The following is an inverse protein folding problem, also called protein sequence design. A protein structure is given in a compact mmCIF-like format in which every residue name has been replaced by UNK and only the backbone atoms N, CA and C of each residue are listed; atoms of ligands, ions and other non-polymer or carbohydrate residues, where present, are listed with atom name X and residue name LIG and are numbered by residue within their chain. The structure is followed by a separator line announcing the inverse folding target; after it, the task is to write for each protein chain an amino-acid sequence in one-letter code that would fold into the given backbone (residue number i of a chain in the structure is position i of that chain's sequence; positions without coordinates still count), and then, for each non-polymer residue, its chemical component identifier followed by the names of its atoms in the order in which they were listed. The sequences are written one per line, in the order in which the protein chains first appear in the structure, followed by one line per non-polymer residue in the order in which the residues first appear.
data_IF_834029065012
#
_entry.id   IF_834029065012
#
_cell.length_a   1.000
_cell.length_b   1.000
_cell.length_c   1.000
_cell.angle_alpha   90.00
_cell.angle_beta   90.00
_cell.angle_gamma   90.00
#
_symmetry.space_group_name_H-M   'P 1'
#
loop_
_entity.id
_entity.type
_entity.pdbx_description
1 polymer ?
#
# COMPACT_ATOMS: atom_id res chain seq x y z
N UNK A 1 -18.33 22.97 21.47
CA UNK A 1 -17.50 24.08 21.10
C UNK A 1 -16.73 23.52 20.51
N UNK A 2 -16.29 24.28 19.03
CA UNK A 2 -15.39 23.67 18.32
C UNK A 2 -13.95 23.73 19.05
N UNK A 3 -13.09 22.81 19.20
CA UNK A 3 -11.87 23.02 19.89
C UNK A 3 -10.77 23.88 19.32
N UNK A 4 -10.41 24.60 20.10
CA UNK A 4 -9.17 25.66 20.25
C UNK A 4 -7.88 25.41 19.61
N UNK A 5 -7.45 24.94 18.37
CA UNK A 5 -6.05 24.34 18.72
C UNK A 5 -5.38 25.68 18.63
N UNK A 6 -4.35 25.73 19.53
CA UNK A 6 -3.20 26.44 19.50
C UNK A 6 -2.41 26.01 18.14
N UNK A 7 -2.69 26.66 16.78
CA UNK A 7 -1.76 26.02 15.85
C UNK A 7 -0.20 25.86 15.58
N UNK A 8 0.50 27.45 16.06
CA UNK A 8 1.54 28.54 16.26
C UNK A 8 2.00 27.08 17.16
N UNK A 9 1.86 27.10 18.90
CA UNK A 9 2.36 25.94 19.68
C UNK A 9 2.52 24.44 19.02
N UNK A 10 1.50 24.07 18.99
CA UNK A 10 1.56 22.75 17.06
C UNK A 10 2.75 22.73 16.87
N UNK A 11 2.71 23.80 16.43
CA UNK A 11 3.80 23.54 15.19
C UNK A 11 5.34 23.84 15.49
N UNK A 12 5.51 24.65 16.84
CA UNK A 12 6.57 24.70 17.48
C UNK A 12 6.89 23.13 17.95
N UNK A 13 6.24 22.30 18.66
CA UNK A 13 6.32 21.20 19.52
C UNK A 13 6.50 20.64 18.12
N UNK A 14 6.16 20.62 17.42
CA UNK A 14 6.38 19.40 15.90
C UNK A 14 7.48 19.09 15.71
N UNK A 15 8.18 20.38 15.38
CA UNK A 15 9.14 21.43 15.13
C UNK A 15 10.26 20.62 15.95
N UNK A 16 10.37 20.57 16.96
CA UNK A 16 11.39 20.21 18.56
C UNK A 16 11.43 18.80 18.49
N UNK A 17 9.96 17.95 18.16
CA UNK A 17 10.28 16.97 18.99
C UNK A 17 9.56 15.60 18.13
N UNK A 18 9.20 16.09 16.89
CA UNK A 18 8.61 15.09 15.45
C UNK A 18 9.84 14.92 15.13
N UNK A 19 10.30 13.54 14.26
CA UNK A 19 10.66 13.50 13.32
C UNK A 19 9.95 12.82 12.62
N UNK A 20 9.90 13.51 11.26
CA UNK A 20 8.79 13.05 9.84
C UNK A 20 9.31 12.17 8.96
N UNK A 21 8.68 10.70 8.76
CA UNK A 21 9.24 9.86 7.74
C UNK A 21 9.54 10.65 6.18
N UNK A 22 10.61 10.02 5.56
CA UNK A 22 11.04 10.36 3.80
C UNK A 22 10.73 12.50 3.86
N UNK A 23 10.99 13.00 5.24
CA UNK A 23 11.04 14.37 5.12
C UNK A 23 12.84 15.00 5.28
N UNK A 24 12.89 16.01 4.45
CA UNK A 24 14.35 16.83 4.61
C UNK A 24 14.18 17.70 6.11
N UNK A 25 14.51 17.24 7.49
CA UNK A 25 14.88 18.01 8.63
C UNK A 25 14.86 18.98 8.53
N UNK A 26 15.78 19.35 8.05
CA UNK A 26 16.11 21.19 8.06
C UNK A 26 15.40 22.00 7.15
N UNK A 27 14.70 21.42 6.31
CA UNK A 27 13.67 22.42 5.58
C UNK A 27 12.21 22.19 6.28
N UNK A 28 11.77 20.99 6.47
CA UNK A 28 11.07 20.89 7.88
C UNK A 28 10.62 21.92 9.22
N UNK A 29 11.99 22.05 9.86
CA UNK A 29 12.62 22.62 10.52
C UNK A 29 12.58 24.18 10.51
N UNK A 30 12.75 25.01 9.20
CA UNK A 30 13.23 26.36 9.10
C UNK A 30 12.00 26.82 9.20
N UNK A 31 12.12 28.18 9.62
CA UNK A 31 11.35 29.23 9.90
C UNK A 31 10.01 29.63 9.03
N UNK A 32 10.21 29.37 7.49
CA UNK A 32 9.48 29.89 6.90
C UNK A 32 8.40 28.53 6.60
N UNK A 33 8.90 27.17 7.12
CA UNK A 33 7.92 26.10 6.70
C UNK A 33 6.84 26.32 8.17
N UNK A 34 5.45 26.13 7.77
CA UNK A 34 4.45 26.07 8.63
C UNK A 34 3.80 24.50 8.25
N UNK A 35 4.05 23.84 9.65
CA UNK A 35 3.24 22.34 9.65
C UNK A 35 1.75 22.53 8.81
N UNK A 36 1.50 21.58 8.39
CA UNK A 36 -0.13 21.62 8.20
C UNK A 36 -0.68 20.51 9.02
N UNK A 37 -1.09 21.17 10.52
CA UNK A 37 -1.79 20.46 11.47
C UNK A 37 -3.22 19.64 11.60
N UNK A 38 -3.60 18.71 10.64
CA UNK A 38 -5.19 17.63 10.43
C UNK A 38 -5.36 17.68 11.91
N UNK A 39 -6.85 18.04 12.06
CA UNK A 39 -7.58 18.39 13.29
C UNK A 39 -9.08 17.05 13.44
N UNK A 40 -9.26 17.36 11.84
CA UNK A 40 -10.80 16.69 11.73
C UNK A 40 -10.44 15.42 9.66
N UNK A 41 -11.67 14.86 9.81
CA UNK A 41 -11.92 14.24 8.83
C UNK A 41 -13.15 13.80 8.85
N UNK A 42 -14.11 13.51 7.24
CA UNK A 42 -15.44 13.15 7.38
C UNK A 42 -15.24 12.56 5.45
N UNK A 43 -15.72 11.64 5.21
CA UNK A 43 -15.82 11.01 4.11
C UNK A 43 -14.23 11.36 3.25
N UNK A 44 -14.17 12.03 2.09
CA UNK A 44 -13.26 12.65 1.45
C UNK A 44 -12.36 13.70 2.07
N UNK A 45 -12.67 14.32 3.11
CA UNK A 45 -12.33 15.83 3.33
C UNK A 45 -11.54 15.86 5.00
N UNK A 46 -10.76 16.06 4.73
CA UNK A 46 -9.37 16.95 5.74
C UNK A 46 -9.84 18.12 6.35
N UNK A 47 -9.70 18.63 7.49
CA UNK A 47 -9.91 20.00 7.91
C UNK A 47 -8.43 20.33 8.84
N UNK A 48 -7.77 21.30 9.07
CA UNK A 48 -7.23 21.81 9.63
C UNK A 48 -7.16 22.45 10.29
N UNK A 49 -6.10 22.64 11.35
CA UNK A 49 -6.61 23.67 12.63
C UNK A 49 -7.24 25.04 12.56
N UNK A 50 -7.21 26.02 11.42
CA UNK A 50 -7.39 27.24 10.86
C UNK A 50 -8.94 26.64 10.30
N UNK A 51 -9.34 25.49 10.21
CA UNK A 51 -11.04 25.36 9.16
C UNK A 51 -10.52 25.02 8.05
N UNK A 52 -9.76 25.30 7.26
CA UNK A 52 -9.45 25.05 6.22
C UNK A 52 -9.19 23.36 5.37
N UNK A 53 -10.39 23.24 4.70
CA UNK A 53 -10.91 21.68 4.03
C UNK A 53 -9.96 21.70 2.64
N UNK A 54 -9.82 20.03 3.11
CA UNK A 54 -9.02 19.72 1.44
C UNK A 54 -9.53 18.31 1.24
N UNK A 55 -9.86 18.18 0.08
CA UNK A 55 -10.40 16.60 -0.67
C UNK A 55 -8.64 15.92 -0.25
N UNK A 56 -8.89 14.85 0.30
CA UNK A 56 -7.81 13.83 0.80
C UNK A 56 -7.42 13.27 -0.62
N UNK A 57 -6.50 13.83 -1.47
CA UNK A 57 -6.35 12.95 -2.98
C UNK A 57 -5.43 12.17 -2.80
N UNK A 58 -4.92 11.74 -1.93
CA UNK A 58 -3.54 10.89 -1.59
C UNK A 58 -4.22 9.75 -0.55
N UNK A 59 -5.43 9.49 -0.45
CA UNK A 59 -5.91 8.73 1.10
C UNK A 59 -5.19 8.63 2.62
N UNK A 60 -4.48 9.91 2.85
CA UNK A 60 -3.76 9.74 3.96
C UNK A 60 -2.69 8.52 3.49
N UNK A 61 -1.50 8.34 2.47
CA UNK A 61 -1.03 7.90 1.82
C UNK A 61 -1.34 5.97 1.72
N UNK A 62 -2.61 5.94 0.75
CA UNK A 62 -2.89 4.68 0.43
C UNK A 62 -3.63 4.16 1.07
N UNK A 63 -4.05 4.29 2.58
CA UNK A 63 -4.62 3.68 3.59
C UNK A 63 -5.79 3.56 3.61
N UNK A 64 -6.45 5.05 3.60
CA UNK A 64 -8.36 5.45 3.89
C UNK A 64 -8.88 5.16 2.60
N UNK A 65 -9.90 3.67 2.66
CA UNK A 65 -11.12 3.08 1.55
C UNK A 65 -11.94 3.98 1.92
N UNK A 66 -12.32 4.14 2.74
CA UNK A 66 -14.32 4.33 3.25
C UNK A 66 -14.11 5.70 3.54
N UNK A 67 -13.25 6.74 3.42
CA UNK A 67 -13.58 8.00 3.86
C UNK A 67 -13.14 7.86 5.29
N UNK A 68 -12.69 8.98 5.94
CA UNK A 68 -12.43 9.63 7.51
C UNK A 68 -13.85 9.62 8.26
N UNK A 69 -13.43 9.12 9.46
CA UNK A 69 -14.65 9.00 10.51
C UNK A 69 -16.13 8.34 10.00
N UNK A 70 -15.73 7.12 9.35
CA UNK A 70 -16.90 5.90 9.17
C UNK A 70 -17.95 5.31 10.15
N UNK A 71 -18.77 5.39 10.26
CA UNK A 71 -20.10 5.58 11.09
C UNK A 71 -19.91 3.81 11.40
N UNK A 72 -20.23 2.68 10.32
CA UNK A 72 -19.61 1.68 10.61
C UNK A 72 -18.39 1.13 11.48
N UNK A 73 -17.20 1.72 11.13
CA UNK A 73 -16.13 1.57 11.51
C UNK A 73 -16.12 1.98 12.68
N UNK A 74 -16.03 3.11 13.48
CA UNK A 74 -16.12 3.69 14.53
C UNK A 74 -16.92 3.18 15.65
N UNK A 75 -17.90 2.42 15.32
CA UNK A 75 -19.17 1.78 16.32
C UNK A 75 -18.28 0.42 16.38
N UNK A 76 -17.70 -0.21 15.86
CA UNK A 76 -16.98 -1.62 15.64
C UNK A 76 -16.08 -1.27 16.54
N UNK A 77 -14.79 0.16 16.40
CA UNK A 77 -14.40 0.05 17.08
C UNK A 77 -14.35 0.53 18.90
N UNK A 78 -15.41 1.15 18.94
CA UNK A 78 -16.06 1.66 20.54
C UNK A 78 -16.74 0.19 21.02
N UNK A 79 -17.44 -0.27 20.41
CA UNK A 79 -17.70 -1.76 21.19
C UNK A 79 -16.70 -3.02 21.32
N UNK A 80 -15.43 -2.83 20.30
CA UNK A 80 -14.94 -3.69 20.58
C UNK A 80 -13.89 -2.94 21.95
N UNK A 81 -13.35 -1.83 21.96
CA UNK A 81 -12.76 -1.68 23.26
C UNK A 81 -13.84 -1.37 24.54
N UNK A 82 -14.73 -1.25 24.27
CA UNK A 82 -15.40 -2.11 25.50
C UNK A 82 -15.20 -3.50 26.27
N UNK A 83 -14.80 -4.02 25.35
CA UNK A 83 -14.46 -5.72 25.42
C UNK A 83 -13.22 -5.79 25.63
N UNK A 84 -12.77 -5.58 24.71
CA UNK A 84 -10.67 -6.08 25.43
C UNK A 84 -9.79 -5.26 24.14
N UNK A 85 -9.26 -4.37 24.54
CA UNK A 85 -8.50 -3.42 23.91
C UNK A 85 -7.52 -4.30 22.94
N UNK A 86 -6.50 -5.04 23.29
CA UNK A 86 -5.70 -6.26 23.38
C UNK A 86 -5.71 -7.11 23.92
N UNK A 87 -4.90 -8.24 23.48
CA UNK A 87 -4.80 -9.61 23.72
C UNK A 87 -3.80 -10.13 23.32
N UNK A 88 -2.67 -11.12 23.51
CA UNK A 88 -1.45 -11.86 22.86
C UNK A 88 -2.13 -12.79 21.99
N UNK A 89 -1.35 -13.30 21.34
CA UNK A 89 -1.70 -14.51 20.75
C UNK A 89 -0.58 -15.38 20.62
N UNK A 90 0.48 -15.04 21.78
CA UNK A 90 1.02 -16.17 22.33
C UNK A 90 0.24 -17.01 23.67
N UNK A 91 0.05 -18.47 23.30
CA UNK A 91 -0.71 -19.26 23.83
C UNK A 91 -2.24 -18.73 23.78
N UNK A 92 -2.89 -17.57 23.08
CA UNK A 92 -3.99 -17.05 23.17
C UNK A 92 -4.77 -16.82 21.86
N UNK A 93 -6.00 -16.62 21.71
CA UNK A 93 -6.75 -15.91 20.89
C UNK A 93 -8.07 -15.21 21.37
N UNK A 94 -8.24 -14.09 20.12
CA UNK A 94 -9.90 -13.65 20.04
C UNK A 94 -10.81 -14.02 18.87
N UNK A 95 -12.07 -13.58 19.33
CA UNK A 95 -12.94 -13.46 18.28
C UNK A 95 -12.54 -13.06 17.18
N UNK A 96 -12.44 -11.36 17.03
CA UNK A 96 -12.39 -10.84 16.18
C UNK A 96 -11.05 -11.04 15.09
N UNK A 97 -10.05 -11.68 15.95
CA UNK A 97 -8.70 -11.87 14.92
C UNK A 97 -9.58 -13.33 14.15
N UNK A 98 -9.67 -14.48 14.88
CA UNK A 98 -10.55 -15.55 14.20
C UNK A 98 -11.72 -15.26 12.99
N UNK A 99 -12.56 -14.62 13.31
CA UNK A 99 -13.41 -14.03 12.21
C UNK A 99 -12.85 -13.69 11.18
N UNK A 100 -12.19 -12.64 11.33
CA UNK A 100 -11.15 -11.66 9.94
C UNK A 100 -10.63 -13.10 9.34
N UNK A 101 -9.88 -14.13 10.24
CA UNK A 101 -9.20 -14.82 9.43
C UNK A 101 -9.70 -15.40 8.32
N UNK A 102 -10.85 -16.32 9.24
CA UNK A 102 -12.17 -17.24 8.43
C UNK A 102 -12.58 -16.65 7.13
N UNK A 103 -12.83 -15.13 6.97
CA UNK A 103 -13.56 -14.08 6.44
C UNK A 103 -12.36 -13.54 5.00
N UNK A 104 -10.96 -13.19 5.62
CA UNK A 104 -10.04 -13.32 4.62
C UNK A 104 -9.61 -14.36 3.73
N UNK A 105 -9.77 -15.82 4.39
CA UNK A 105 -9.99 -17.19 3.45
C UNK A 105 -10.83 -17.22 2.47
N UNK A 106 -12.28 -16.94 3.16
CA UNK A 106 -13.64 -17.14 2.31
C UNK A 106 -13.25 -16.23 1.18
N UNK A 107 -12.39 -15.37 0.98
CA UNK A 107 -12.81 -14.07 -0.31
C UNK A 107 -11.52 -15.40 -1.60
N UNK A 108 -10.94 -16.13 -1.38
CA UNK A 108 -10.37 -17.30 -1.85
C UNK A 108 -10.91 -18.14 -2.55
N UNK A 109 -10.82 -19.05 -3.81
CA UNK A 109 -11.52 -20.01 -4.17
C UNK A 109 -11.14 -21.55 -2.98
N UNK A 110 -11.85 -22.44 -2.04
CA UNK A 110 -11.15 -22.86 -1.19
C UNK A 110 -9.99 -24.09 -1.63
N UNK A 111 -9.16 -24.07 -0.49
CA UNK A 111 -8.10 -24.93 -0.84
C UNK A 111 -7.02 -24.10 -1.63
N UNK A 112 -7.05 -22.97 -1.58
CA UNK A 112 -6.00 -21.93 -1.98
C UNK A 112 -5.43 -21.34 -0.85
N UNK A 113 -5.90 -20.07 -0.28
CA UNK A 113 -5.33 -19.40 0.63
C UNK A 113 -6.04 -19.62 1.80
N UNK A 114 -5.25 -20.23 2.63
CA UNK A 114 -6.49 -21.46 3.87
C UNK A 114 -5.89 -20.47 5.25
N UNK A 115 -4.61 -19.98 4.69
CA UNK A 115 -4.03 -19.48 6.40
C UNK A 115 -3.81 -18.19 6.43
N UNK A 116 -3.99 -17.41 7.47
CA UNK A 116 -3.51 -16.41 8.17
C UNK A 116 -2.25 -16.04 9.10
N UNK A 117 -1.61 -15.66 8.82
CA UNK A 117 -0.63 -14.84 9.89
C UNK A 117 -0.50 -13.25 9.65
N UNK A 118 -1.00 -12.98 11.15
CA UNK A 118 -1.30 -11.28 11.47
C UNK A 118 0.26 -10.66 11.69
N UNK A 119 -0.21 -9.38 11.35
CA UNK A 119 1.60 -8.34 11.95
C UNK A 119 1.05 -7.27 11.83
N UNK A 120 1.47 -6.27 11.69
CA UNK A 120 1.49 -4.48 12.13
C UNK A 120 1.35 -3.81 11.00
N UNK A 121 1.90 -4.25 9.60
CA UNK A 121 1.92 -3.23 9.12
C UNK A 121 2.66 -4.12 7.48
N UNK A 122 2.85 -3.03 6.19
CA UNK A 122 3.01 -3.42 4.81
C UNK A 122 4.65 -4.29 4.88
N UNK A 123 5.34 -3.77 5.41
CA UNK A 123 6.72 -4.31 5.42
C UNK A 123 6.83 -5.48 6.47
N UNK A 124 6.25 -5.58 7.12
CA UNK A 124 6.27 -6.82 7.68
C UNK A 124 5.18 -7.95 7.70
N UNK A 125 3.91 -8.16 7.00
CA UNK A 125 3.13 -8.59 6.07
C UNK A 125 4.50 -9.34 5.09
N UNK A 126 5.39 -8.99 4.24
CA UNK A 126 6.47 -9.53 3.00
C UNK A 126 7.40 -10.15 4.11
N UNK A 127 7.87 -9.54 5.07
CA UNK A 127 8.62 -10.30 6.31
C UNK A 127 8.49 -11.72 6.39
N UNK A 128 7.39 -11.77 6.54
CA UNK A 128 6.38 -13.05 7.22
C UNK A 128 6.88 -13.84 6.35
N UNK A 129 6.09 -13.59 4.83
CA UNK A 129 5.97 -14.06 3.15
C UNK A 129 7.64 -14.75 2.87
N UNK A 130 8.45 -13.95 3.08
CA UNK A 130 9.85 -14.37 3.34
C UNK A 130 10.34 -15.03 4.27
N UNK A 131 9.82 -14.60 5.23
CA UNK A 131 10.65 -15.64 6.21
C UNK A 131 9.91 -17.50 6.14
N UNK A 132 8.53 -17.54 5.72
CA UNK A 132 7.97 -18.49 5.33
C UNK A 132 8.74 -19.11 4.17
N UNK A 133 8.71 -18.76 3.67
CA UNK A 133 9.14 -18.72 2.33
C UNK A 133 10.91 -19.52 2.38
N UNK A 134 11.54 -18.82 2.94
CA UNK A 134 13.00 -19.57 3.50
C UNK A 134 12.81 -21.21 4.46
N UNK A 135 12.03 -20.82 5.10
CA UNK A 135 11.97 -21.54 6.62
C UNK A 135 11.32 -23.01 5.81
N UNK A 136 10.57 -23.03 4.91
CA UNK A 136 9.65 -23.79 4.12
C UNK A 136 10.54 -24.67 3.51
N UNK A 137 11.45 -23.95 2.28
CA UNK A 137 12.57 -24.78 1.54
C UNK A 137 13.82 -25.43 2.50
N UNK A 138 14.03 -24.34 3.88
CA UNK A 138 14.95 -25.49 4.79
C UNK A 138 14.06 -26.76 5.27
N UNK A 139 12.87 -26.80 5.92
CA UNK A 139 12.67 -27.79 6.24
C UNK A 139 11.73 -28.96 5.27
N UNK A 140 11.68 -28.44 4.29
CA UNK A 140 11.49 -29.42 2.95
C UNK A 140 12.78 -30.18 2.41
N UNK A 141 14.33 -30.14 2.92
CA UNK A 141 15.13 -30.69 2.27
C UNK A 141 15.83 -29.78 1.15
N UNK A 142 15.43 -28.47 0.83
CA UNK A 142 15.52 -27.58 -0.22
C UNK A 142 16.88 -26.57 0.12
N UNK A 143 17.59 -26.74 0.86
CA UNK A 143 18.00 -25.50 2.04
C UNK A 143 18.46 -24.26 0.97
N UNK A 144 18.83 -24.85 -0.03
CA UNK A 144 20.05 -23.66 -1.31
C UNK A 144 18.96 -22.96 -1.71
N UNK A 145 17.51 -23.19 -1.97
CA UNK A 145 16.61 -22.13 -2.49
C UNK A 145 16.59 -21.06 -1.21
N UNK A 146 17.18 -19.85 -1.19
CA UNK A 146 17.38 -18.88 -0.15
C UNK A 146 17.48 -17.45 -1.10
N UNK A 147 17.04 -17.53 -2.61
CA UNK A 147 17.50 -16.37 -3.25
C UNK A 147 15.94 -16.06 -3.23
N UNK A 148 15.49 -14.22 -3.79
CA UNK A 148 14.45 -13.69 -4.49
C UNK A 148 14.80 -13.32 -4.90
N UNK A 149 13.92 -13.30 -6.52
CA UNK A 149 13.79 -12.42 -7.47
C UNK A 149 12.51 -11.49 -7.46
N UNK A 150 12.81 -10.27 -7.47
CA UNK A 150 11.75 -8.67 -7.45
C UNK A 150 12.11 -7.90 -8.68
N UNK A 151 10.88 -6.67 -8.91
CA UNK A 151 11.22 -6.12 -9.97
C UNK A 151 12.03 -4.89 -9.87
N UNK A 152 12.80 -4.25 -10.73
CA UNK A 152 13.35 -2.55 -10.66
C UNK A 152 12.08 -2.05 -10.27
N UNK A 153 12.64 -1.23 -9.49
CA UNK A 153 11.80 -0.32 -8.97
C UNK A 153 10.56 -0.57 -7.76
N UNK A 154 10.36 -1.64 -7.84
CA UNK A 154 9.78 -2.10 -6.91
C UNK A 154 9.54 -1.37 -5.71
N UNK A 155 8.96 -1.37 -4.53
CA UNK A 155 9.08 -0.53 -3.18
C UNK A 155 8.06 -2.17 -2.09
N UNK A 156 8.30 -2.60 -1.00
CA UNK A 156 7.89 -3.55 -0.32
C UNK A 156 8.05 -3.10 0.67
N UNK A 157 8.16 -2.20 1.41
CA UNK A 157 8.46 -1.78 2.86
C UNK A 157 9.98 -1.16 3.05
N UNK A 158 9.86 -1.08 4.89
CA UNK A 158 11.19 0.04 5.17
C UNK A 158 11.61 -0.86 6.40
N UNK A 159 11.39 -1.82 6.71
CA UNK A 159 12.30 -2.60 7.14
C UNK A 159 13.32 -3.39 6.64
N UNK A 160 14.56 -3.81 7.23
CA UNK A 160 15.73 -4.25 6.19
C UNK A 160 15.17 -5.01 4.80
N UNK A 161 14.25 -6.09 5.40
CA UNK A 161 14.09 -7.31 5.01
C UNK A 161 13.76 -6.42 3.06
N UNK A 162 12.23 -6.78 3.62
CA UNK A 162 11.54 -5.47 2.65
C UNK A 162 12.06 -4.47 1.81
N UNK A 163 13.00 -3.74 2.53
CA UNK A 163 13.90 -2.60 1.83
C UNK A 163 14.53 -3.60 0.51
N UNK A 164 15.23 -4.65 1.26
CA UNK A 164 16.32 -5.10 0.40
C UNK A 164 15.39 -5.83 -1.23
N UNK A 165 14.34 -6.30 -0.68
CA UNK A 165 13.62 -6.80 -1.79
C UNK A 165 13.13 -5.74 -2.80
N UNK A 166 13.22 -4.20 -2.64
CA UNK A 166 12.77 -3.05 -3.23
C UNK A 166 13.96 -2.66 -4.24
N UNK A 167 13.40 -2.14 -5.42
CA UNK A 167 14.19 -1.95 -6.36
C UNK A 167 14.80 -0.59 -6.53
N UNK A 168 14.29 0.46 -5.63
CA UNK A 168 14.21 1.58 -5.50
C UNK A 168 15.84 2.25 -5.58
N UNK A 169 16.58 2.48 -6.32
CA UNK A 169 18.58 2.49 -6.45
C UNK A 169 18.40 3.68 -5.04
N UNK A 170 17.91 4.72 -4.61
CA UNK A 170 18.18 5.77 -3.60
C UNK A 170 17.73 5.09 -2.13
N UNK A 171 16.86 3.87 -1.98
CA UNK A 171 16.67 3.38 -1.12
C UNK A 171 17.78 2.27 -0.56
N UNK A 172 17.94 1.75 -1.86
CA UNK A 172 19.01 0.70 -1.94
C UNK A 172 20.21 0.87 -1.54
N UNK A 173 20.65 2.09 -1.53
CA UNK A 173 21.97 2.86 -1.25
C UNK A 173 22.35 3.01 0.14
N UNK A 174 20.87 3.06 1.06
CA UNK A 174 21.22 3.41 2.30
C UNK A 174 21.04 2.09 3.20
N UNK A 175 21.01 0.99 3.01
CA UNK A 175 20.80 -0.35 3.42
C UNK A 175 22.54 -1.11 2.72
N UNK A 176 23.07 -0.48 1.85
CA UNK A 176 24.20 -0.94 1.08
C UNK A 176 24.79 -1.72 2.71
N UNK A 177 25.34 -2.86 2.33
CA UNK A 177 25.98 -3.68 2.90
C UNK A 177 25.68 -5.01 3.89
N UNK A 178 23.97 -4.60 4.03
CA UNK A 178 23.46 -4.93 5.13
C UNK A 178 22.49 -5.86 3.83
N UNK A 179 22.66 -6.38 2.77
CA UNK A 179 21.72 -7.09 2.05
C UNK A 179 21.81 -8.53 2.11
N UNK A 180 20.60 -9.53 1.57
CA UNK A 180 21.01 -10.52 1.22
C UNK A 180 20.64 -10.89 -0.04
N UNK A 181 20.93 -11.80 -0.59
CA UNK A 181 21.23 -12.09 -2.24
C UNK A 181 19.51 -11.99 -3.08
N UNK A 182 19.30 -11.01 -3.76
CA UNK A 182 18.51 -10.54 -4.39
C UNK A 182 18.33 -10.50 -5.92
N UNK A 183 17.96 -10.94 -7.03
CA UNK A 183 18.18 -10.71 -8.21
C UNK A 183 17.03 -9.84 -8.92
N UNK A 184 17.01 -8.42 -8.90
CA UNK A 184 16.25 -7.57 -9.74
C UNK A 184 16.19 -7.31 -11.02
N UNK A 185 14.39 -7.64 -11.89
CA UNK A 185 14.69 -8.03 -13.35
C UNK A 185 13.72 -6.58 -13.72
N UNK A 186 13.77 -6.12 -14.96
CA UNK A 186 12.61 -5.03 -15.71
C UNK A 186 11.58 -5.65 -16.06
N UNK A 187 11.64 -6.87 -16.70
CA UNK A 187 10.51 -7.47 -17.28
C UNK A 187 10.66 -9.49 -16.72
N UNK A 188 9.90 -10.28 -17.38
CA UNK A 188 10.27 -11.51 -17.19
C UNK A 188 11.19 -12.36 -18.43
N UNK A 189 11.60 -11.60 -19.45
CA UNK A 189 12.83 -12.48 -20.30
C UNK A 189 14.04 -12.89 -19.49
N UNK A 190 14.45 -12.74 -18.47
CA UNK A 190 15.62 -12.98 -18.04
C UNK A 190 14.93 -14.59 -17.00
N UNK A 191 13.48 -14.44 -16.64
CA UNK A 191 12.91 -14.54 -15.28
C UNK A 191 13.46 -16.52 -15.54
N UNK A 192 13.01 -16.59 -16.50
CA UNK A 192 13.04 -18.69 -17.00
C UNK A 192 14.44 -18.70 -16.55
N UNK A 193 15.63 -18.23 -17.13
CA UNK A 193 16.76 -18.70 -17.33
C UNK A 193 17.01 -18.71 -15.52
N UNK A 194 16.89 -17.62 -14.68
CA UNK A 194 17.04 -18.06 -13.29
C UNK A 194 16.25 -18.73 -12.83
N UNK A 195 14.99 -19.04 -12.89
CA UNK A 195 14.36 -20.19 -12.52
C UNK A 195 15.00 -21.42 -12.36
N UNK A 196 15.39 -21.57 -13.43
CA UNK A 196 16.32 -22.67 -14.13
C UNK A 196 17.52 -23.21 -13.69
N UNK A 197 18.04 -22.07 -12.26
CA UNK A 197 18.70 -22.31 -11.49
C UNK A 197 18.56 -23.14 -10.45
N UNK A 198 17.71 -23.30 -10.12
CA UNK A 198 16.95 -24.20 -8.92
C UNK A 198 17.42 -23.80 -7.11
N UNK A 199 17.44 -22.49 -7.32
CA UNK A 199 18.34 -21.59 -5.83
C UNK A 199 17.12 -20.63 -5.58
N UNK A 200 16.53 -20.44 -6.02
CA UNK A 200 14.98 -19.74 -6.30
C UNK A 200 14.41 -19.67 -4.95
N UNK A 201 13.73 -19.52 -3.46
CA UNK A 201 12.97 -19.47 -2.99
C UNK A 201 11.51 -18.34 -3.21
N UNK A 202 11.33 -17.42 -4.03
CA UNK A 202 10.40 -16.93 -4.04
C UNK A 202 10.51 -15.84 -5.09
N UNK A 203 9.53 -15.73 -6.17
CA UNK A 203 9.28 -14.19 -6.95
C UNK A 203 8.25 -13.25 -6.42
N UNK A 204 8.45 -12.15 -5.93
CA UNK A 204 7.69 -10.91 -5.30
C UNK A 204 7.63 -9.81 -6.16
N UNK A 205 6.32 -9.56 -6.33
CA UNK A 205 5.37 -8.35 -7.10
C UNK A 205 4.85 -7.53 -6.83
N UNK A 206 4.20 -6.45 -7.03
CA UNK A 206 3.31 -5.38 -6.70
C UNK A 206 2.46 -5.77 -8.15
N UNK A 207 1.32 -6.23 -8.01
CA UNK A 207 0.13 -6.62 -9.51
C UNK A 207 -0.19 -5.37 -9.57
N UNK A 208 -0.25 -5.40 -11.08
CA UNK A 208 -0.80 -4.55 -11.97
C UNK A 208 -0.38 -3.03 -12.06
N UNK A 209 0.13 -2.76 -10.91
CA UNK A 209 0.67 -1.15 -10.74
C UNK A 209 1.61 -1.48 -9.72
N UNK A 210 2.83 -0.69 -9.90
CA UNK A 210 4.04 -0.87 -9.01
C UNK A 210 3.87 0.92 -8.11
N UNK A 211 3.49 1.24 -6.92
CA UNK A 211 3.41 2.27 -6.75
C UNK A 211 4.25 3.56 -6.57
N UNK A 212 5.46 2.97 -5.58
CA UNK A 212 6.36 4.34 -5.47
C UNK A 212 7.14 4.51 -6.10
N UNK A 213 7.18 4.13 -7.67
CA UNK A 213 8.33 3.87 -8.51
C UNK A 213 7.53 5.19 -9.81
N UNK A 214 6.54 5.46 -9.24
CA UNK A 214 5.69 6.59 -10.37
C UNK A 214 4.89 6.13 -10.98
N UNK A 215 3.76 5.48 -9.97
CA UNK A 215 2.55 4.29 -10.85
C UNK A 215 3.39 3.73 -12.03
N UNK A 216 4.07 2.87 -12.25
CA UNK A 216 4.20 2.30 -13.57
C UNK A 216 3.29 0.78 -13.36
N UNK A 217 2.45 1.52 -14.55
CA UNK A 217 1.42 -0.06 -14.97
C UNK A 217 1.91 -1.20 -15.76
N UNK A 218 2.04 -2.33 -15.39
CA UNK A 218 2.56 -3.45 -15.87
C UNK A 218 1.31 -3.35 -17.23
N UNK A 219 2.23 -4.40 -18.40
CA UNK A 219 1.74 -5.21 -19.08
C UNK A 219 0.44 -5.95 -19.19
N UNK A 220 -0.93 -5.65 -19.40
CA UNK A 220 -1.69 -7.20 -19.23
C UNK A 220 -1.31 -8.38 -19.54
N UNK A 221 -1.79 -9.35 -18.72
CA UNK A 221 -1.41 -10.76 -18.75
C UNK A 221 -0.06 -11.30 -18.12
N UNK A 222 1.24 -10.01 -17.89
CA UNK A 222 2.17 -10.10 -17.25
C UNK A 222 2.24 -11.11 -15.61
N UNK A 223 0.86 -10.59 -14.96
CA UNK A 223 0.87 -11.32 -13.94
C UNK A 223 0.47 -13.07 -13.97
N UNK A 224 -0.12 -13.17 -15.31
CA UNK A 224 -0.76 -14.26 -15.49
C UNK A 224 0.90 -15.51 -15.73
N UNK A 225 1.37 -15.06 -16.97
CA UNK A 225 2.70 -15.19 -17.04
C UNK A 225 3.27 -15.46 -16.21
N UNK A 226 3.81 -14.47 -15.09
CA UNK A 226 4.60 -14.89 -14.04
C UNK A 226 4.08 -16.06 -13.03
N UNK A 227 2.52 -16.44 -12.83
CA UNK A 227 2.20 -17.32 -12.06
C UNK A 227 2.59 -18.76 -12.74
N UNK A 228 2.41 -18.66 -13.99
CA UNK A 228 3.06 -20.02 -14.76
C UNK A 228 3.98 -20.13 -14.57
N UNK A 229 5.02 -19.05 -14.88
CA UNK A 229 6.47 -19.58 -14.85
C UNK A 229 7.16 -19.91 -13.09
N UNK A 230 6.32 -19.44 -12.24
CA UNK A 230 6.70 -20.07 -10.88
C UNK A 230 6.17 -21.24 -11.00
N UNK A 231 4.96 -21.47 -11.63
CA UNK A 231 4.44 -23.10 -11.05
C UNK A 231 5.18 -23.78 -11.96
N UNK A 232 5.36 -23.90 -13.18
CA UNK A 232 6.42 -25.00 -14.14
C UNK A 232 8.13 -25.10 -13.38
N UNK A 233 8.23 -24.03 -12.21
CA UNK A 233 10.10 -23.93 -11.73
C UNK A 233 9.51 -24.69 -10.21
N UNK A 234 8.42 -24.88 -9.73
CA UNK A 234 8.09 -25.26 -8.51
C UNK A 234 8.78 -23.92 -7.53
N UNK A 235 8.49 -22.63 -8.17
CA UNK A 235 8.80 -21.84 -7.22
C UNK A 235 7.74 -20.76 -6.65
N UNK A 236 7.81 -20.25 -5.28
CA UNK A 236 6.71 -19.65 -4.70
C UNK A 236 6.40 -18.00 -5.31
N UNK A 237 5.26 -17.62 -5.79
CA UNK A 237 5.09 -15.96 -5.77
C UNK A 237 4.35 -15.45 -4.70
N UNK A 238 4.86 -14.80 -4.46
CA UNK A 238 4.78 -13.51 -3.08
C UNK A 238 3.84 -12.60 -4.12
N UNK A 239 2.39 -11.65 -3.88
CA UNK A 239 2.00 -10.63 -4.41
C UNK A 239 1.76 -9.94 -3.09
N UNK A 240 2.61 -8.72 -3.51
CA UNK A 240 2.34 -7.23 -2.34
C UNK A 240 1.34 -6.67 -3.24
N UNK A 241 -0.23 -6.94 -2.13
CA UNK A 241 -1.03 -5.98 -2.24
C UNK A 241 -1.46 -4.77 -1.19
N UNK A 242 -0.65 -4.91 -0.71
CA UNK A 242 -0.75 -3.65 0.61
C UNK A 242 -0.94 -2.71 -0.16
N UNK A 243 -0.54 -1.75 -1.65
CA UNK A 243 -1.12 -0.93 -2.14
C UNK A 243 -2.45 -1.12 -3.23
N UNK A 244 -2.55 -1.99 -3.66
CA UNK A 244 -3.42 -2.50 -4.54
C UNK A 244 -4.68 -3.27 -4.36
N UNK A 245 -4.75 -3.78 -3.38
CA UNK A 245 -5.99 -4.54 -2.94
C UNK A 245 -7.09 -3.56 -2.41
N UNK A 246 -8.20 -3.95 -1.67
CA UNK A 246 -9.09 -3.28 -1.37
C UNK A 246 -9.99 -2.35 -2.08
N UNK A 247 -9.75 -2.53 -3.30
CA UNK A 247 -10.78 -2.12 -4.05
C UNK A 247 -9.77 -0.71 -5.00
N UNK A 248 -9.16 -0.70 -4.85
CA UNK A 248 -8.12 0.10 -5.48
C UNK A 248 -7.75 0.11 -6.88
N UNK A 249 -7.96 -0.60 -7.38
CA UNK A 249 -7.56 -1.42 -9.03
C UNK A 249 -8.65 -1.40 -9.51
N UNK A 250 -10.11 -1.72 -8.61
CA UNK A 250 -11.28 -1.78 -9.74
C UNK A 250 -11.68 -2.96 -9.53
N UNK A 251 -11.23 -4.34 -8.40
CA UNK A 251 -11.19 -5.37 -8.30
C UNK A 251 -11.28 -5.47 -6.29
N UNK A 252 -11.73 -6.26 -5.65
CA UNK A 252 -11.45 -6.26 -4.03
C UNK A 252 -9.85 -6.59 -4.20
N UNK A 253 -9.36 -7.15 -5.11
CA UNK A 253 -8.03 -7.43 -5.10
C UNK A 253 -7.40 -7.25 -6.47
N UNK A 254 -6.42 -7.25 -6.79
CA UNK A 254 -5.50 -6.82 -7.90
C UNK A 254 -5.51 -7.97 -8.78
N UNK A 255 -4.97 -9.20 -7.95
CA UNK A 255 -4.46 -10.61 -8.92
C UNK A 255 -5.94 -10.93 -9.77
N UNK A 256 -7.46 -10.87 -8.92
CA UNK A 256 -8.39 -10.93 -9.48
C UNK A 256 -8.44 -10.77 -10.79
N UNK A 257 -7.85 -9.79 -11.66
CA UNK A 257 -7.73 -9.39 -12.71
C UNK A 257 -7.37 -10.11 -14.25
N UNK A 258 -7.15 -10.88 -13.49
CA UNK A 258 -5.87 -11.80 -14.46
C UNK A 258 -5.82 -13.40 -13.71
N UNK A 259 -6.98 -13.68 -13.14
CA UNK A 259 -7.10 -15.09 -12.37
C UNK A 259 -5.98 -15.86 -12.02
N UNK A 260 -5.26 -14.76 -11.22
CA UNK A 260 -4.20 -15.17 -10.12
C UNK A 260 -4.51 -15.54 -8.89
N UNK A 261 -3.66 -16.65 -8.85
CA UNK A 261 -3.72 -17.33 -7.33
C UNK A 261 -2.26 -17.40 -6.42
N UNK A 262 -1.39 -16.66 -5.56
CA UNK A 262 -0.69 -16.50 -5.31
C UNK A 262 -0.17 -17.75 -4.14
N UNK A 263 1.12 -17.94 -3.92
CA UNK A 263 1.29 -19.12 -2.57
C UNK A 263 1.40 -17.82 -1.66
N UNK A 264 1.47 -16.47 -1.41
CA UNK A 264 1.42 -15.84 -0.39
C UNK A 264 0.80 -14.29 -1.05
N UNK A 265 -0.16 -13.70 -0.28
CA UNK A 265 -0.42 -12.41 -0.63
C UNK A 265 -0.48 -11.84 0.87
N UNK A 266 0.54 -10.91 0.50
CA UNK A 266 0.23 -9.72 1.64
C UNK A 266 -0.27 -8.98 1.39
N UNK A 267 -0.94 -8.12 2.79
CA UNK A 267 -2.30 -7.41 3.09
C UNK A 267 -2.09 -6.32 4.14
N UNK A 268 -2.05 -4.80 4.03
CA UNK A 268 -2.52 -3.97 5.23
C UNK A 268 -2.71 -2.59 4.58
N UNK A 269 -2.91 -1.69 4.89
CA UNK A 269 -3.34 -0.37 4.64
C UNK A 269 -5.11 -0.14 4.85
N UNK A 270 -5.41 -0.69 3.29
CA UNK A 270 -6.93 -0.74 2.97
C UNK A 270 -7.65 -1.77 3.89
N UNK A 271 -6.32 -2.95 4.73
CA UNK A 271 -7.58 -3.86 5.46
C UNK A 271 -8.14 -3.31 6.37
N UNK A 272 -7.76 -2.36 7.45
CA UNK A 272 -8.60 -1.90 8.21
C UNK A 272 -9.43 -0.54 7.81
N UNK A 273 -9.34 -0.10 6.64
CA UNK A 273 -10.14 0.98 5.72
C UNK A 273 -9.24 2.63 5.92
N UNK A 274 -8.12 1.96 6.74
CA UNK A 274 -7.27 3.18 7.00
C UNK A 274 -6.86 3.64 8.04
N UNK A 275 -7.80 2.52 9.19
CA UNK A 275 -7.79 3.57 10.87
C UNK A 275 -7.12 2.58 11.44
N UNK A 276 -6.53 1.70 11.50
CA UNK A 276 -5.12 0.88 12.58
C UNK A 276 -4.18 0.38 11.88
N UNK A 277 -3.04 0.25 12.47
CA UNK A 277 -2.14 -0.34 11.86
C UNK A 277 -2.88 -2.36 11.93
N UNK A 278 -2.22 -2.91 10.66
CA UNK A 278 -2.47 -4.41 11.21
C UNK A 278 -2.83 -5.04 9.54
N UNK A 279 -1.85 -5.89 9.14
CA UNK A 279 -1.44 -6.61 7.96
C UNK A 279 -1.93 -8.40 8.73
N UNK A 280 -1.87 -8.41 7.13
CA UNK A 280 -2.47 -10.28 7.18
C UNK A 280 -1.39 -10.69 5.95
N UNK A 281 -0.47 -12.32 6.07
CA UNK A 281 0.19 -12.41 5.35
C UNK A 281 -1.16 -14.00 5.06
N UNK A 282 -1.83 -14.27 3.86
CA UNK A 282 -2.44 -15.13 3.42
C UNK A 282 -1.53 -16.31 2.85
N UNK A 283 -1.46 -17.59 2.86
CA UNK A 283 -0.67 -18.94 2.35
C UNK A 283 -1.80 -19.87 2.46
N UNK A 284 -0.92 -20.93 1.77
CA UNK A 284 -1.51 -21.94 1.45
C UNK A 284 -1.51 -23.16 2.68
N UNK A 285 -2.16 -24.02 2.40
CA UNK A 285 -2.33 -25.39 3.29
C UNK A 285 -0.40 -26.08 3.23
N UNK A 286 -0.33 -26.09 1.72
CA UNK A 286 1.19 -26.78 1.49
C UNK A 286 2.12 -25.65 2.50
N UNK A 287 2.31 -24.45 2.40
CA UNK A 287 3.14 -24.09 3.29
C UNK A 287 3.01 -24.14 4.60
N UNK A 288 1.78 -23.93 5.07
CA UNK A 288 1.27 -24.33 7.01
C UNK A 288 1.76 -25.58 7.27
N UNK A 289 1.67 -26.22 6.00
CA UNK A 289 1.58 -27.98 6.88
C UNK A 289 3.15 -28.38 7.13
N UNK A 290 4.30 -27.25 6.27
CA UNK A 290 5.55 -27.80 6.33
C UNK A 290 6.34 -27.13 7.76
N UNK A 291 5.16 -26.45 8.82
CA UNK A 291 5.87 -25.61 10.21
C UNK A 291 4.59 -26.74 10.79
N UNK A 292 4.21 -28.32 10.25
CA UNK A 292 3.81 -29.12 11.76
C UNK A 292 4.67 -30.05 11.74
N UNK A 293 4.57 -30.82 13.05
CA UNK A 293 5.17 -31.83 13.46
C UNK A 293 5.46 -31.83 15.15
N UNK A 294 5.89 -32.51 15.89
CA UNK A 294 6.30 -32.61 17.56
C UNK A 294 7.28 -31.09 17.83
N UNK A 295 7.34 -30.88 18.88
CA UNK A 295 7.88 -30.14 19.54
C UNK A 295 9.69 -30.24 18.89
N UNK A 296 10.12 -31.25 19.25
CA UNK A 296 11.32 -31.54 19.38
C UNK A 296 12.21 -31.60 17.35
N UNK A 297 11.10 -31.91 16.55
CA UNK A 297 11.44 -30.85 15.55
C UNK A 297 11.48 -29.85 15.10
N UNK A 298 11.56 -28.94 16.00
CA UNK A 298 11.80 -27.31 15.95
C UNK A 298 11.22 -26.96 14.58
N UNK A 299 10.21 -27.69 14.19
CA UNK A 299 9.57 -26.55 13.03
C UNK A 299 8.74 -25.28 13.20
N UNK A 300 8.37 -25.10 14.03
CA UNK A 300 7.54 -23.74 14.75
C UNK A 300 8.30 -22.64 14.11
N UNK A 301 7.42 -21.64 13.55
CA UNK A 301 7.49 -20.17 13.14
C UNK A 301 7.60 -19.10 14.26
N UNK A 302 9.02 -18.98 14.50
CA UNK A 302 9.76 -17.88 15.42
C UNK A 302 9.73 -16.74 14.71
N UNK A 303 8.55 -16.39 14.60
CA UNK A 303 8.08 -14.93 14.20
C UNK A 303 6.79 -14.55 14.48
N UNK A 304 6.71 -13.07 15.38
CA UNK A 304 5.59 -12.57 15.50
C UNK A 304 6.03 -11.20 16.23
N UNK A 305 4.74 -10.74 16.34
CA UNK A 305 4.40 -9.23 17.28
C UNK A 305 4.14 -8.96 18.17
N UNK A 306 4.02 -8.18 19.17
CA UNK A 306 3.22 -7.96 20.62
C UNK A 306 2.06 -7.81 20.16
N UNK A 307 1.58 -7.04 19.06
CA UNK A 307 0.65 -6.76 18.56
C UNK A 307 -0.06 -7.57 17.37
N UNK A 308 0.48 -8.86 16.83
CA UNK A 308 -0.15 -9.56 15.78
C UNK A 308 -1.49 -9.98 16.38
N UNK A 309 -2.34 -10.18 15.60
CA UNK A 309 -3.83 -9.70 15.66
C UNK A 309 -4.62 -9.51 16.72
N UNK A 310 -3.99 -8.25 16.85
CA UNK A 310 -4.75 -7.31 17.56
C UNK A 310 -6.32 -7.13 17.67
N UNK A 311 -7.08 -7.54 18.66
CA UNK A 311 -8.45 -7.03 18.61
C UNK A 311 -9.34 -5.90 17.81
N UNK A 312 -8.60 -4.70 17.99
CA UNK A 312 -8.97 -3.20 17.37
C UNK A 312 -8.65 -3.07 15.63
N UNK A 313 -7.70 -3.35 15.47
CA UNK A 313 -7.42 -3.81 14.00
C UNK A 313 -8.21 -4.83 13.73
N UNK A 314 -8.36 -5.81 14.24
CA UNK A 314 -9.51 -6.89 13.44
C UNK A 314 -10.71 -7.12 13.59
N UNK A 315 -11.04 -5.89 14.13
CA UNK A 315 -12.87 -5.21 14.63
C UNK A 315 -12.94 -4.18 13.42
N UNK A 316 -11.75 -3.40 13.18
CA UNK A 316 -11.71 -2.49 11.98
C UNK A 316 -11.71 -2.72 10.86
N UNK A 317 -11.08 -4.00 10.28
CA UNK A 317 -11.26 -4.81 9.36
C UNK A 317 -12.24 -5.42 9.11
N UNK A 318 -12.75 -5.89 9.94
CA UNK A 318 -14.19 -6.74 10.07
C UNK A 318 -15.63 -5.78 9.18
N UNK A 319 -15.17 -4.59 9.88
CA UNK A 319 -15.84 -3.56 9.42
C UNK A 319 -15.85 -2.93 8.37
N UNK A 320 -14.98 -2.86 7.92
CA UNK A 320 -14.28 -2.46 6.25
C UNK A 320 -14.61 -3.19 5.62
N UNK A 321 -14.53 -4.72 6.01
CA UNK A 321 -15.31 -5.74 4.70
C UNK A 321 -16.55 -5.53 4.93
N UNK A 322 -17.32 -5.55 5.80
CA UNK A 322 -18.44 -5.45 6.10
C UNK A 322 -19.61 -4.04 4.94
N UNK A 323 -18.78 -2.93 5.12
CA UNK A 323 -18.94 -1.69 4.33
C UNK A 323 -18.42 -2.25 2.91
N UNK A 324 -17.51 -2.96 2.32
CA UNK A 324 -17.70 -3.28 0.99
C UNK A 324 -18.71 -3.64 0.15
N UNK A 325 -19.27 -4.74 1.03
CA UNK A 325 -20.57 -5.65 0.83
C UNK A 325 -22.18 -5.16 1.61
N UNK A 326 -22.24 -4.25 2.49
CA UNK A 326 -23.20 -3.59 2.43
C UNK A 326 -23.62 -1.91 1.59
N UNK A 327 -22.57 -1.58 1.47
CA UNK A 327 -22.66 -0.65 0.62
C UNK A 327 -22.11 -0.51 -1.10
N UNK A 328 -21.84 -1.71 -0.93
CA UNK A 328 -21.65 -1.66 -2.70
C UNK A 328 -20.94 -1.49 -3.45
N UNK A 329 -19.48 -1.02 -2.80
CA UNK A 329 -18.82 -0.22 -2.83
C UNK A 329 -17.43 -0.42 -4.08
N UNK A 330 -17.30 -2.02 -4.65
CA UNK A 330 -16.81 -2.27 -6.36
C UNK A 330 -17.98 -1.48 -6.98
N UNK A 331 -19.25 -2.17 -6.96
CA UNK A 331 -20.05 -1.62 -8.19
C UNK A 331 -20.23 -0.49 -8.04
N UNK A 332 -20.35 0.31 -7.24
CA UNK A 332 -20.58 2.00 -6.91
C UNK A 332 -19.27 2.51 -7.27
N UNK A 333 -18.03 1.96 -7.51
CA UNK A 333 -16.94 2.25 -7.78
C UNK A 333 -16.49 2.35 -9.65
N UNK A 334 -17.27 1.63 -10.17
CA UNK A 334 -17.18 1.60 -11.65
C UNK A 334 -17.34 2.42 -12.10
N UNK A 335 -18.30 3.09 -12.35
CA UNK A 335 -18.88 4.77 -13.28
C UNK A 335 -18.21 5.78 -12.46
N UNK A 336 -17.08 5.48 -11.46
CA UNK A 336 -16.36 6.75 -10.84
C UNK A 336 -14.95 6.55 -11.41
N UNK A 337 -14.72 5.11 -11.58
CA UNK A 337 -13.39 5.19 -12.46
C UNK A 337 -13.23 5.12 -13.98
N UNK A 338 -14.82 4.80 -14.28
CA UNK A 338 -14.74 5.73 -15.96
C UNK A 338 -15.16 7.14 -15.96
N UNK A 339 -15.40 7.75 -15.15
CA UNK A 339 -15.40 9.35 -14.83
C UNK A 339 -14.17 10.11 -15.04
N UNK A 340 -13.13 9.40 -13.40
CA UNK A 340 -12.06 9.47 -13.76
C UNK A 340 -11.01 9.63 -14.82
N UNK A 341 -11.38 8.38 -15.94
CA UNK A 341 -10.73 8.28 -17.02
C UNK A 341 -10.69 9.54 -17.89
N UNK A 342 -12.42 9.75 -18.16
CA UNK A 342 -12.41 10.79 -19.05
C UNK A 342 -12.12 11.88 -18.40
N UNK A 343 -12.50 12.48 -17.13
CA UNK A 343 -11.70 13.85 -16.67
C UNK A 343 -9.80 13.99 -16.93
N UNK A 344 -9.23 12.88 -16.46
CA UNK A 344 -8.09 12.39 -17.19
C UNK A 344 -7.44 12.92 -18.01
N UNK A 345 -8.39 12.87 -19.52
CA UNK A 345 -8.16 13.06 -20.52
C UNK A 345 -7.99 14.60 -20.96
N UNK A 346 -8.21 15.25 -19.85
CA UNK A 346 -7.65 16.93 -20.01
C UNK A 346 -6.74 17.19 -20.01
N UNK A 347 -5.60 16.36 -19.22
CA UNK A 347 -4.54 16.88 -18.92
C UNK A 347 -3.21 15.96 -19.98
N UNK A 348 -3.92 16.04 -21.32
CA UNK A 348 -3.18 15.18 -22.29
C UNK A 348 -2.60 16.45 -23.30
N UNK A 349 -3.47 17.43 -23.05
CA UNK A 349 -3.20 18.40 -23.85
C UNK A 349 -2.12 20.00 -23.47
N UNK A 350 -2.00 19.34 -21.78
CA UNK A 350 -1.14 20.42 -21.27
C UNK A 350 0.68 20.25 -21.64
N UNK A 351 1.31 21.05 -22.14
CA UNK A 351 2.18 21.25 -22.63
C UNK A 351 3.60 20.51 -21.72
N UNK A 352 3.49 20.41 -20.44
CA UNK A 352 4.29 20.12 -19.85
C UNK A 352 3.98 18.51 -18.80
N UNK A 353 2.88 18.05 -19.32
CA UNK A 353 1.88 17.00 -18.83
C UNK A 353 2.89 15.75 -20.01
N UNK A 354 3.82 15.01 -19.42
CA UNK A 354 4.20 13.60 -20.48
C UNK A 354 3.10 12.59 -20.24
N UNK A 355 2.67 12.12 -19.35
CA UNK A 355 2.33 10.82 -19.31
C UNK A 355 0.99 10.85 -18.11
N UNK A 356 -0.23 10.22 -18.41
CA UNK A 356 -1.29 10.10 -17.43
C UNK A 356 -1.19 8.28 -17.60
N UNK A 357 -1.42 8.05 -16.40
CA UNK A 357 -1.70 6.96 -15.88
C UNK A 357 -3.28 6.41 -15.05
N UNK A 358 -3.49 5.58 -15.65
CA UNK A 358 -4.72 5.63 -14.54
C UNK A 358 -4.59 3.76 -14.37
N UNK A 359 -5.28 2.91 -13.10
CA UNK A 359 -4.99 1.88 -12.86
C UNK A 359 -6.48 1.72 -11.65
N UNK A 360 -7.11 1.35 -12.31
CA UNK A 360 -8.93 1.73 -11.06
C UNK A 360 -9.22 2.88 -10.88
N UNK A 361 -8.86 3.25 -9.43
CA UNK A 361 -9.08 4.28 -8.78
C UNK A 361 -8.13 5.08 -8.36
N UNK A 362 -6.75 4.90 -9.09
CA UNK A 362 -5.35 5.00 -8.96
C UNK A 362 -5.05 5.79 -9.99
N UNK A 363 -4.34 7.21 -9.96
CA UNK A 363 -3.79 8.11 -11.09
C UNK A 363 -2.98 8.54 -10.88
N UNK A 364 -1.82 8.64 -11.72
CA UNK A 364 -0.45 9.51 -12.18
C UNK A 364 -0.52 10.40 -12.85
N UNK A 365 -0.19 11.46 -12.69
CA UNK A 365 0.13 12.70 -13.88
C UNK A 365 1.72 12.43 -14.18
N UNK A 366 2.40 12.51 -14.78
CA UNK A 366 3.61 12.90 -15.10
C UNK A 366 3.98 14.28 -15.41
N UNK A 367 4.68 15.09 -14.74
CA UNK A 367 5.36 16.66 -15.32
C UNK A 367 6.44 16.38 -15.86
N UNK A 368 6.85 16.86 -16.76
CA UNK A 368 8.17 17.02 -17.22
C UNK A 368 8.55 18.51 -18.12
N UNK A 369 9.28 18.64 -18.78
CA UNK A 369 9.89 20.18 -19.08
C UNK A 369 9.20 20.39 -20.26
N UNK A 370 8.82 21.35 -21.29
CA UNK A 370 7.86 21.02 -22.68
C UNK A 370 8.69 20.40 -23.67
N UNK A 371 10.32 20.22 -23.56
CA UNK A 371 11.14 19.44 -24.48
C UNK A 371 10.96 17.99 -24.09
N UNK A 372 9.80 17.08 -23.25
CA UNK A 372 9.85 15.87 -22.75
C UNK A 372 11.17 15.85 -21.88
N UNK A 373 11.79 16.57 -21.35
CA UNK A 373 13.09 16.13 -20.52
C UNK A 373 12.80 16.49 -19.26
N UNK A 374 13.22 15.26 -17.95
CA UNK A 374 12.71 15.69 -16.39
C UNK A 374 13.15 16.56 -15.95
N UNK A 375 12.63 17.60 -15.02
CA UNK A 375 12.90 18.48 -14.53
C UNK A 375 13.80 18.06 -13.52
N UNK A 376 15.17 18.70 -13.14
CA UNK A 376 16.06 18.77 -11.99
C UNK A 376 15.62 18.73 -10.82
N UNK A 377 15.92 17.66 -10.38
CA UNK A 377 15.42 16.69 -9.39
C UNK A 377 15.57 17.83 -8.30
N UNK A 378 16.38 18.68 -8.02
CA UNK A 378 16.63 19.62 -6.84
C UNK A 378 15.95 20.93 -7.03
N UNK A 379 15.23 20.95 -7.81
CA UNK A 379 14.14 22.02 -8.22
C UNK A 379 12.69 21.07 -7.29
N UNK A 380 12.26 20.14 -7.51
CA UNK A 380 11.43 19.65 -6.85
C UNK A 380 10.16 19.74 -7.16
N UNK A 381 9.75 19.97 -8.14
CA UNK A 381 9.07 20.52 -8.86
C UNK A 381 7.75 20.04 -8.60
N UNK A 382 7.41 18.63 -8.51
CA UNK A 382 5.88 17.83 -8.32
C UNK A 382 5.73 17.52 -6.80
N UNK A 383 6.72 18.15 -6.17
CA UNK A 383 6.24 18.84 -4.83
C UNK A 383 5.90 20.19 -5.00
N UNK A 384 6.04 21.28 -4.82
CA UNK A 384 5.67 22.45 -5.31
C UNK A 384 4.21 22.36 -6.13
N UNK A 385 4.34 21.75 -7.03
CA UNK A 385 2.59 21.46 -7.41
C UNK A 385 1.45 21.24 -6.76
N UNK A 386 1.92 19.87 -5.84
CA UNK A 386 1.35 19.48 -4.76
C UNK A 386 0.71 20.74 -3.95
N UNK A 387 1.82 21.29 -3.57
CA UNK A 387 1.54 22.80 -2.35
C UNK A 387 1.14 23.76 -3.32
N UNK A 388 0.76 24.09 -4.19
CA UNK A 388 -0.14 24.61 -4.90
C UNK A 388 -1.66 24.20 -5.09
N UNK A 389 -1.65 22.92 -5.47
CA UNK A 389 -2.56 22.42 -4.95
C UNK A 389 -3.49 22.23 -3.78
N UNK A 390 -2.53 22.59 -2.85
CA UNK A 390 -3.44 22.85 -1.33
C UNK A 390 -3.97 24.21 -1.45
N UNK A 391 -3.82 25.06 -1.98
CA UNK A 391 -4.33 26.32 -2.16
C UNK A 391 -6.07 26.03 -2.89
N UNK A 392 -5.91 25.30 -3.32
CA UNK A 392 -6.66 24.96 -4.33
C UNK A 392 -7.87 23.96 -3.60
N UNK A 393 -7.43 23.51 -2.36
CA UNK A 393 -8.51 22.46 -1.49
C UNK A 393 -8.29 20.84 -2.26
N UNK A 394 -7.12 20.97 -2.27
CA UNK A 394 -6.56 19.18 -2.74
C UNK A 394 -5.21 19.08 -2.00
N UNK A 395 -5.36 18.28 -0.78
CA UNK A 395 -4.20 17.45 0.28
C UNK A 395 -3.88 16.40 -0.82
N UNK A 396 -2.66 16.58 -1.56
CA UNK A 396 -2.07 15.47 -2.58
C UNK A 396 -0.21 15.76 -2.45
N UNK A 397 0.44 14.32 -2.56
CA UNK A 397 2.34 14.10 -2.90
C UNK A 397 2.61 13.63 -4.10
N UNK A 398 3.64 14.13 -4.34
CA UNK A 398 4.26 13.40 -6.03
C UNK A 398 5.07 12.20 -5.38
N UNK A 399 5.03 11.39 -6.23
CA UNK A 399 6.39 10.62 -6.42
C UNK A 399 7.54 11.31 -7.67
N UNK A 400 8.66 11.83 -6.82
CA UNK A 400 8.98 12.25 -8.07
C UNK A 400 8.41 13.36 -8.43
N UNK A 401 7.80 13.42 -10.01
CA UNK A 401 7.17 14.22 -10.77
C UNK A 401 5.85 13.86 -10.89
N UNK A 402 5.82 13.00 -10.89
CA UNK A 402 4.53 12.26 -10.99
C UNK A 402 3.25 12.46 -10.20
N UNK A 403 2.87 13.55 -10.18
CA UNK A 403 1.40 13.92 -8.85
C UNK A 403 0.39 12.51 -8.86
N UNK A 404 0.25 12.56 -8.01
CA UNK A 404 -0.76 11.26 -7.54
C UNK A 404 -2.18 11.75 -7.55
N UNK A 405 -3.26 11.03 -7.81
CA UNK A 405 -4.65 10.78 -7.39
C UNK A 405 -4.89 10.08 -7.42
N UNK A 406 -5.06 9.32 -6.22
CA UNK A 406 -5.70 8.08 -5.33
C UNK A 406 -6.65 8.42 -3.87
N UNK A 407 -7.84 9.00 -4.04
CA UNK A 407 -8.59 9.87 -2.97
C UNK A 407 -9.13 8.17 -2.63
N UNK A 408 -9.77 8.55 -1.31
CA UNK A 408 -10.78 7.39 -1.05
C UNK A 408 -11.90 7.29 -1.76
N UNK A 409 -12.37 6.29 -1.68
CA UNK A 409 -13.15 5.01 -2.56
C UNK A 409 -15.13 5.99 -2.87
N UNK A 410 -14.85 6.20 -1.00
CA UNK A 410 -16.19 7.29 -0.82
C UNK A 410 -16.31 8.55 -1.73
N UNK A 411 -15.47 8.94 -2.26
CA UNK A 411 -15.71 10.49 -3.08
C UNK A 411 -16.56 10.32 -4.47
N UNK A 412 -16.78 10.95 -4.22
CA UNK A 412 -18.22 11.38 -5.17
C UNK A 412 -17.16 12.45 -6.80
N UNK A 413 -18.60 12.25 -7.79
CA UNK A 413 -18.02 12.64 -8.96
C UNK A 413 -17.57 14.17 -9.01
N UNK A 414 -18.21 14.64 -7.84
CA UNK A 414 -18.45 15.98 -7.86
C UNK A 414 -16.33 16.59 -7.39
N UNK A 415 -16.78 15.68 -5.99
CA UNK A 415 -15.11 15.94 -5.55
C UNK A 415 -14.01 15.28 -6.17
N UNK A 416 -14.04 14.47 -7.56
CA UNK A 416 -12.91 14.03 -8.50
C UNK A 416 -12.98 15.26 -9.69
N UNK A 417 -13.75 16.12 -10.07
CA UNK A 417 -13.76 16.87 -10.90
C UNK A 417 -13.36 18.32 -10.05
N UNK A 418 -13.93 18.83 -8.87
CA UNK A 418 -12.90 19.51 -7.75
C UNK A 418 -11.50 19.10 -8.12
N UNK A 419 -10.98 17.92 -7.46
CA UNK A 419 -9.60 17.70 -7.11
C UNK A 419 -8.82 17.31 -8.34
N UNK A 420 -9.29 16.91 -9.58
CA UNK A 420 -8.84 17.19 -10.52
C UNK A 420 -8.50 18.77 -11.66
N UNK A 421 -9.37 19.86 -11.28
CA UNK A 421 -9.48 21.02 -11.39
C UNK A 421 -8.05 21.40 -10.73
N UNK A 422 -8.15 21.37 -9.31
CA UNK A 422 -6.96 21.92 -8.75
C UNK A 422 -5.86 21.50 -9.08
N UNK A 423 -5.90 20.04 -9.26
CA UNK A 423 -4.30 20.12 -8.86
C UNK A 423 -3.96 20.53 -10.80
N UNK A 424 -5.32 20.78 -12.17
CA UNK A 424 -4.80 21.39 -13.35
C UNK A 424 -4.54 22.86 -12.88
N UNK A 425 -4.92 23.27 -12.58
CA UNK A 425 -4.52 24.93 -11.61
C UNK A 425 -3.32 24.56 -11.35
N UNK A 426 -2.92 24.34 -10.55
CA UNK A 426 -1.76 24.05 -9.42
C UNK A 426 -0.44 23.97 -10.78
N UNK A 427 -0.73 22.83 -11.90
CA UNK A 427 0.24 22.37 -12.96
C UNK A 427 0.48 24.31 -13.55
N UNK A 428 -0.80 24.59 -13.81
CA UNK A 428 -0.73 26.02 -14.52
C UNK A 428 0.22 26.82 -13.97
N UNK A 429 -0.17 27.20 -12.82
CA UNK A 429 0.07 27.86 -12.01
C UNK A 429 1.64 27.92 -11.61
N UNK A 430 2.09 26.45 -11.17
CA UNK A 430 3.23 26.50 -10.96
C UNK A 430 4.62 26.54 -12.02
N UNK A 431 3.45 26.25 -13.25
CA UNK A 431 4.80 26.14 -14.79
C UNK A 431 4.27 27.11 -15.46
N UNK A 432 3.75 28.16 -15.07
CA UNK A 432 3.69 29.18 -15.77
C UNK A 432 5.06 30.14 -15.74
#
# INVERSE_FOLDING_TARGET
MRDVWNTEELGRLDKSHVWHPFTPNQQWGSADHEPLVLVRGEGAMLEDSHGRRYLDGNSSIWTNIHGHAHPTINRALRDQLDRVAHVSFLGSTNPPAIELAARLTSLFPPQTLSRVFFSDDGSTAVEAAMKMAIQFHQQSGAPHRSRFIAFDNAYHGDTLGAANLGGIGTFQKRIAGHQFPVTHISDLNPLSDLLKKGNVAAVIIEPLIQGAAGLHIWPRGLLRDLRKRCNDADVFLILDEVMTGFGRTGTLFACEQEDVIPDFLCLAKGLTGGYLPLAATLTTERVFSAFGGPFEDQKTFYYGHSYSGNPLGCSAALASLNVFRDEKILENLQPKISHLRDQLARFTSHPCVHEVRQCGFIAGIEVRQPDGTPFPWQQRTGAKICMTARRHGLLTRPILDTLVFMPPLCTTTAQIDAGLQALHAAITETLA
#
